data_IF_862938657753
#
_entry.id   IF_862938657753
#
_cell.length_a   1.000
_cell.length_b   1.000
_cell.length_c   1.000
_cell.angle_alpha   90.00
_cell.angle_beta   90.00
_cell.angle_gamma   90.00
#
_symmetry.space_group_name_H-M   'P 1'
#
loop_
_entity.id
_entity.type
_entity.pdbx_description
1 polymer ?
#
# COMPACT_ATOMS: atom_id res chain seq x y z
N UNK A 1 -25.58 -10.69 -12.54
CA UNK A 1 -25.40 -9.22 -12.34
C UNK A 1 -23.94 -9.14 -13.12
N UNK A 2 -23.54 -7.82 -13.69
CA UNK A 2 -22.38 -6.96 -14.35
C UNK A 2 -21.42 -6.56 -13.67
N UNK A 3 -20.50 -6.45 -13.40
CA UNK A 3 -19.13 -5.98 -13.33
C UNK A 3 -19.69 -4.12 -13.30
N UNK A 4 -19.42 -3.54 -11.96
CA UNK A 4 -19.71 -1.90 -12.47
C UNK A 4 -18.02 -1.36 -12.54
N UNK A 5 -17.10 -1.88 -11.32
CA UNK A 5 -15.77 -1.51 -11.80
C UNK A 5 -14.92 -2.40 -11.90
N UNK A 6 -14.00 -1.39 -13.34
CA UNK A 6 -13.30 -2.85 -14.13
C UNK A 6 -11.88 -1.84 -13.77
N UNK A 7 -10.99 -2.70 -13.63
CA UNK A 7 -10.08 -2.38 -12.93
C UNK A 7 -9.70 -2.06 -11.36
N UNK A 8 -8.74 -0.79 -10.86
CA UNK A 8 -8.56 -0.10 -10.04
C UNK A 8 -8.97 1.41 -10.27
N UNK A 9 -10.09 1.93 -9.63
CA UNK A 9 -10.01 3.30 -9.55
C UNK A 9 -9.64 4.34 -8.40
N UNK A 10 -8.92 5.59 -8.79
CA UNK A 10 -8.60 5.62 -7.97
C UNK A 10 -8.45 7.17 -7.35
N UNK A 11 -8.74 7.56 -5.94
CA UNK A 11 -9.14 8.95 -5.40
C UNK A 11 -8.53 9.29 -4.80
N UNK A 12 -7.92 10.57 -4.95
CA UNK A 12 -7.00 11.50 -4.01
C UNK A 12 -7.84 12.23 -3.10
N UNK A 13 -8.22 12.30 -1.74
CA UNK A 13 -9.18 13.13 -0.48
C UNK A 13 -8.31 14.58 -0.96
N UNK A 14 -9.14 15.70 -1.08
CA UNK A 14 -8.49 16.74 -1.40
C UNK A 14 -7.88 17.41 0.61
N UNK A 15 -8.95 16.68 1.24
CA UNK A 15 -8.18 16.91 3.10
C UNK A 15 -6.95 16.47 3.31
N UNK A 16 -5.86 16.85 3.99
CA UNK A 16 -4.91 16.17 4.54
C UNK A 16 -5.57 16.17 5.72
N UNK A 17 -5.38 14.47 6.18
CA UNK A 17 -5.89 14.42 7.89
C UNK A 17 -4.45 14.05 8.86
N UNK A 18 -4.82 14.37 9.50
CA UNK A 18 -3.31 13.70 10.56
C UNK A 18 -3.46 12.74 11.24
N UNK A 19 -2.67 11.29 11.08
CA UNK A 19 -1.79 10.45 11.93
C UNK A 19 -1.94 10.73 13.22
N UNK A 20 -2.18 9.81 13.77
CA UNK A 20 -2.19 9.65 15.36
C UNK A 20 -0.95 10.08 15.97
N UNK A 21 0.40 10.20 14.93
CA UNK A 21 1.53 10.90 15.25
C UNK A 21 1.42 12.48 15.27
N UNK A 22 0.12 12.98 14.74
CA UNK A 22 0.45 14.10 14.17
C UNK A 22 0.79 14.86 12.75
N UNK A 23 0.90 13.87 11.86
CA UNK A 23 1.84 14.09 10.42
C UNK A 23 0.42 13.99 10.01
N UNK A 24 0.80 15.04 9.05
CA UNK A 24 -0.06 15.28 7.71
C UNK A 24 0.00 14.25 6.76
N UNK A 25 -1.63 13.45 6.54
CA UNK A 25 -0.94 11.97 5.60
C UNK A 25 -1.84 13.03 4.05
N UNK A 26 -2.27 12.64 2.83
CA UNK A 26 -2.94 12.28 1.97
C UNK A 26 -3.40 10.84 1.94
N UNK A 27 -4.97 11.04 1.87
CA UNK A 27 -5.59 9.55 2.01
C UNK A 27 -6.05 9.42 0.49
N UNK A 28 -5.82 8.09 0.01
CA UNK A 28 -5.88 7.99 -1.40
C UNK A 28 -6.44 6.26 -1.56
N UNK A 29 -7.69 6.46 -1.63
CA UNK A 29 -8.79 5.50 -1.92
C UNK A 29 -8.50 4.63 -3.42
N UNK A 30 -8.75 3.37 -2.82
CA UNK A 30 -8.72 2.50 -4.29
C UNK A 30 -9.75 1.37 -4.29
N UNK A 31 -10.29 1.82 -5.32
CA UNK A 31 -11.63 0.55 -5.43
C UNK A 31 -11.03 -0.37 -6.57
N UNK A 32 -11.31 -1.47 -6.28
CA UNK A 32 -11.15 -2.24 -7.23
C UNK A 32 -12.42 -2.99 -7.62
N UNK A 33 -12.25 -3.83 -8.90
CA UNK A 33 -12.64 -4.41 -8.96
C UNK A 33 -13.23 -6.08 -8.24
N UNK A 34 -14.44 -6.73 -8.42
CA UNK A 34 -15.05 -7.80 -7.36
C UNK A 34 -14.33 -8.79 -8.22
N UNK A 35 -13.60 -9.70 -7.31
CA UNK A 35 -12.89 -10.89 -7.43
C UNK A 35 -14.28 -12.31 -7.54
N UNK A 36 -13.80 -12.90 -8.67
CA UNK A 36 -14.99 -13.52 -9.19
C UNK A 36 -15.54 -13.85 -10.22
N UNK A 37 -15.78 -12.14 -10.87
CA UNK A 37 -16.79 -11.44 -11.91
C UNK A 37 -17.04 -12.32 -12.69
N UNK A 38 -18.54 -12.71 -13.45
CA UNK A 38 -18.34 -14.32 -14.25
C UNK A 38 -17.85 -13.16 -15.69
N UNK A 39 -17.27 -12.05 -15.94
CA UNK A 39 -16.56 -12.06 -17.05
C UNK A 39 -15.28 -11.61 -17.15
N UNK A 40 -14.67 -11.95 -16.37
CA UNK A 40 -13.20 -11.67 -15.96
C UNK A 40 -12.75 -13.12 -15.58
N UNK A 41 -11.49 -13.22 -16.74
CA UNK A 41 -10.21 -14.49 -16.20
C UNK A 41 -9.44 -14.36 -15.01
N UNK A 42 -9.84 -15.74 -14.44
CA UNK A 42 -9.48 -16.01 -13.40
C UNK A 42 -7.39 -15.47 -12.87
N UNK A 43 -7.13 -15.50 -14.01
CA UNK A 43 -5.94 -14.63 -14.13
C UNK A 43 -5.46 -12.87 -14.09
N UNK A 44 -6.37 -12.42 -14.20
CA UNK A 44 -6.46 -11.00 -13.86
C UNK A 44 -7.15 -10.70 -12.78
N UNK A 45 -8.32 -11.14 -11.95
CA UNK A 45 -8.71 -10.74 -10.68
C UNK A 45 -7.08 -11.42 -9.87
N UNK A 46 -6.44 -12.15 -9.90
CA UNK A 46 -5.26 -12.45 -9.16
C UNK A 46 -4.38 -11.14 -9.05
N UNK A 47 -4.50 -10.53 -10.25
CA UNK A 47 -3.36 -9.41 -10.74
C UNK A 47 -4.04 -8.09 -9.52
N UNK A 48 -5.10 -8.12 -10.13
CA UNK A 48 -6.02 -6.49 -9.54
C UNK A 48 -5.37 -6.60 -7.73
N UNK A 49 -6.21 -7.59 -7.71
CA UNK A 49 -5.76 -8.04 -5.84
C UNK A 49 -4.22 -7.93 -5.52
N UNK A 50 -3.30 -8.63 -6.17
CA UNK A 50 -2.15 -8.68 -5.75
C UNK A 50 -1.83 -7.51 -5.89
N UNK A 51 -1.87 -6.25 -6.65
CA UNK A 51 -1.61 -4.80 -7.04
C UNK A 51 -2.40 -4.10 -5.58
N UNK A 52 -3.24 -4.80 -5.52
CA UNK A 52 -4.18 -3.69 -4.54
C UNK A 52 -3.40 -3.90 -2.84
N UNK A 53 -2.87 -4.99 -2.54
CA UNK A 53 -2.14 -5.93 -1.60
C UNK A 53 -0.85 -4.98 -1.56
N UNK A 54 0.11 -4.56 -2.84
CA UNK A 54 1.41 -4.18 -2.44
C UNK A 54 1.02 -2.82 -2.32
N UNK A 55 0.15 -1.73 -3.48
CA UNK A 55 -0.44 -0.52 -3.24
C UNK A 55 -0.84 0.03 -1.68
N UNK A 56 -1.31 -0.65 -1.22
CA UNK A 56 -1.99 -0.64 0.13
C UNK A 56 -1.82 -0.31 1.15
N UNK A 57 -1.89 0.78 2.37
CA UNK A 57 -1.32 0.43 3.61
C UNK A 57 -2.66 -0.02 4.64
N UNK A 58 -3.82 -0.15 3.95
CA UNK A 58 -5.11 -0.45 5.03
C UNK A 58 -5.64 -1.45 3.27
N UNK A 59 -5.75 -2.86 3.67
CA UNK A 59 -6.94 -3.90 2.40
C UNK A 59 -8.20 -3.92 3.34
N UNK A 60 -9.00 -3.21 2.72
CA UNK A 60 -10.82 -3.78 3.26
C UNK A 60 -10.78 -4.84 2.63
N UNK A 61 -10.89 -5.97 3.11
CA UNK A 61 -11.75 -7.69 2.23
C UNK A 61 -13.13 -7.44 3.09
N UNK A 62 -14.15 -7.13 1.59
CA UNK A 62 -15.45 -6.86 1.77
C UNK A 62 -15.67 -8.33 1.30
N UNK A 63 -16.46 -9.30 2.38
CA UNK A 63 -17.58 -10.37 2.20
C UNK A 63 -18.67 -10.72 2.16
N UNK A 64 -19.78 -10.82 1.82
CA UNK A 64 -21.43 -11.29 2.47
C UNK A 64 -21.30 -12.58 3.41
N UNK A 65 -22.13 -12.04 4.78
CA UNK A 65 -22.04 -13.18 5.70
C UNK A 65 -20.59 -13.55 6.54
N UNK A 66 -20.42 -14.48 7.36
CA UNK A 66 -19.53 -14.79 8.73
C UNK A 66 -18.70 -15.77 7.68
N UNK A 67 -17.73 -15.86 6.89
CA UNK A 67 -17.04 -16.86 6.51
C UNK A 67 -17.14 -18.29 7.57
N UNK A 68 -17.17 -19.25 6.86
CA UNK A 68 -16.50 -20.09 7.04
C UNK A 68 -15.16 -21.01 6.67
N UNK A 69 -15.17 -22.31 7.42
CA UNK A 69 -13.78 -22.84 7.27
C UNK A 69 -13.83 -23.34 5.68
N UNK A 70 -14.83 -23.16 5.28
CA UNK A 70 -15.01 -24.30 3.33
C UNK A 70 -14.72 -23.19 2.54
N UNK A 71 -15.10 -21.90 3.25
CA UNK A 71 -14.77 -20.61 2.38
C UNK A 71 -13.61 -20.01 2.43
N UNK A 72 -12.83 -20.59 3.13
CA UNK A 72 -11.28 -20.35 2.95
C UNK A 72 -10.86 -20.90 1.55
N UNK A 73 -11.33 -21.49 1.28
CA UNK A 73 -11.01 -22.31 -0.09
C UNK A 73 -11.17 -21.57 -1.80
N UNK A 74 -12.20 -20.92 -1.40
CA UNK A 74 -12.63 -19.95 -2.27
C UNK A 74 -11.68 -18.56 -1.88
N UNK A 75 -11.04 -18.53 -1.48
CA UNK A 75 -9.91 -17.44 -0.88
C UNK A 75 -8.87 -17.47 -1.72
N UNK A 76 -9.09 -17.36 -2.90
CA UNK A 76 -8.05 -18.50 -3.87
C UNK A 76 -6.38 -17.10 -4.32
N UNK A 77 -7.58 -15.81 -4.30
CA UNK A 77 -6.44 -14.81 -4.48
C UNK A 77 -5.91 -14.44 -3.27
N UNK A 78 -5.95 -14.51 -1.83
CA UNK A 78 -5.21 -14.49 -0.89
C UNK A 78 -4.50 -15.70 -0.39
N UNK A 79 -4.65 -16.80 -0.85
CA UNK A 79 -3.94 -18.15 -0.14
C UNK A 79 -2.63 -18.52 -1.63
N UNK A 80 -2.81 -17.88 -2.33
CA UNK A 80 -1.47 -17.96 -3.35
C UNK A 80 -0.68 -16.39 -3.15
N UNK A 81 -1.26 -15.76 -2.21
CA UNK A 81 -0.06 -14.51 -1.98
C UNK A 81 1.19 -14.53 -1.88
N UNK A 82 1.72 -15.81 -1.05
CA UNK A 82 2.67 -16.14 -0.89
C UNK A 82 3.78 -16.57 -2.18
N UNK A 83 2.76 -17.37 -3.29
CA UNK A 83 3.65 -17.07 -4.86
C UNK A 83 3.60 -16.34 -5.81
N UNK A 84 2.76 -15.24 -4.96
CA UNK A 84 2.54 -13.91 -6.49
C UNK A 84 3.45 -12.85 -5.59
N UNK A 85 4.27 -12.76 -4.68
CA UNK A 85 4.06 -11.76 -4.43
C UNK A 85 6.24 -12.31 -3.46
N UNK A 86 7.12 -11.75 -4.35
CA UNK A 86 8.23 -11.24 -3.45
C UNK A 86 8.21 -10.41 -2.84
N UNK A 87 8.73 -10.33 -1.45
CA UNK A 87 9.09 -9.34 -0.68
C UNK A 87 10.60 -9.02 -0.39
N UNK A 88 11.31 -9.86 -0.26
CA UNK A 88 12.75 -9.16 0.05
C UNK A 88 13.39 -10.75 -0.76
N UNK A 89 14.63 -10.22 -1.58
CA UNK A 89 15.25 -11.08 -2.39
C UNK A 89 16.34 -12.41 -1.98
N UNK A 90 16.32 -13.41 -1.99
CA UNK A 90 17.05 -14.23 -1.56
C UNK A 90 17.16 -14.48 0.21
N UNK A 91 15.92 -14.24 0.97
CA UNK A 91 15.83 -14.37 2.18
C UNK A 91 15.32 -15.90 2.73
N UNK A 92 15.60 -16.11 3.56
CA UNK A 92 14.53 -17.32 4.07
C UNK A 92 13.64 -17.11 4.83
N UNK A 93 12.54 -17.93 5.33
CA UNK A 93 11.18 -17.65 5.13
C UNK A 93 10.60 -16.90 7.00
N UNK A 94 11.70 -16.92 7.57
CA UNK A 94 11.64 -16.41 8.71
C UNK A 94 11.74 -14.77 9.06
N UNK A 95 12.49 -14.32 8.28
CA UNK A 95 12.74 -12.97 7.59
C UNK A 95 11.44 -12.18 7.12
N UNK A 96 11.26 -12.80 5.99
CA UNK A 96 10.03 -12.71 4.96
C UNK A 96 8.75 -12.30 6.44
N UNK A 97 8.38 -12.95 6.80
CA UNK A 97 7.19 -12.36 7.89
C UNK A 97 7.26 -11.30 8.70
N UNK A 98 8.33 -10.92 8.93
CA UNK A 98 8.48 -10.12 9.83
C UNK A 98 8.63 -8.64 8.92
N UNK A 99 9.12 -9.07 7.98
CA UNK A 99 9.41 -8.01 7.01
C UNK A 99 7.97 -7.58 5.92
N UNK A 100 7.21 -8.60 6.15
CA UNK A 100 5.80 -8.52 5.55
C UNK A 100 4.75 -7.82 6.55
N UNK A 101 5.08 -7.94 7.64
CA UNK A 101 4.59 -6.68 8.55
C UNK A 101 4.47 -5.46 8.50
N UNK A 102 5.84 -4.96 8.07
CA UNK A 102 5.96 -4.09 7.65
C UNK A 102 5.38 -3.42 6.42
N UNK A 103 5.57 -3.83 5.54
CA UNK A 103 5.18 -3.29 3.92
C UNK A 103 3.60 -3.87 3.71
N UNK A 104 3.27 -4.78 4.24
CA UNK A 104 1.50 -5.20 3.46
C UNK A 104 0.89 -4.75 4.53
N UNK A 105 -0.23 -4.67 4.07
CA UNK A 105 -1.42 -3.71 4.38
C UNK A 105 -1.82 -4.19 5.34
N UNK A 106 -2.43 -3.13 6.04
CA UNK A 106 -3.02 -4.05 7.64
C UNK A 106 -4.95 -4.43 6.81
N UNK A 107 -4.67 -6.00 7.10
CA UNK A 107 -6.08 -6.49 6.36
C UNK A 107 -6.86 -6.23 7.23
N UNK A 108 -8.15 -5.66 7.00
CA UNK A 108 -9.75 -5.61 7.58
C UNK A 108 -10.34 -6.43 6.63
N UNK A 109 -11.17 -7.49 7.51
CA UNK A 109 -11.84 -8.47 6.95
C UNK A 109 -13.91 -7.54 7.35
N UNK A 110 -14.40 -7.06 6.27
CA UNK A 110 -15.41 -6.31 6.32
C UNK A 110 -16.70 -7.54 6.02
N UNK A 111 -17.28 -8.05 7.20
CA UNK A 111 -18.41 -8.61 6.76
C UNK A 111 -20.04 -8.21 6.72
N UNK A 112 -20.43 -8.23 5.40
CA UNK A 112 -21.63 -7.43 4.98
C UNK A 112 -23.00 -8.35 5.40
N UNK A 113 -24.03 -7.90 5.64
CA UNK A 113 -25.11 -8.34 5.94
C UNK A 113 -24.97 -9.55 6.87
N UNK A 114 -24.38 -9.41 8.40
CA UNK A 114 -24.14 -9.85 9.15
C UNK A 114 -25.60 -9.70 10.38
N UNK A 115 -26.27 -10.71 10.50
CA UNK A 115 -27.24 -10.86 11.46
C UNK A 115 -27.18 -12.04 12.44
N UNK A 116 -26.04 -12.85 12.44
CA UNK A 116 -25.51 -13.77 13.37
C UNK A 116 -25.03 -12.59 14.63
N UNK A 117 -25.43 -12.91 15.68
CA UNK A 117 -24.42 -12.46 16.89
C UNK A 117 -23.19 -13.08 16.96
N UNK A 118 -21.97 -12.57 17.90
CA UNK A 118 -20.78 -13.12 17.92
C UNK A 118 -20.94 -14.60 18.68
N UNK A 119 -20.50 -15.78 18.37
CA UNK A 119 -20.86 -17.00 18.58
C UNK A 119 -19.86 -16.91 20.29
N UNK A 120 -20.87 -17.90 21.42
CA UNK A 120 -20.49 -17.76 22.61
C UNK A 120 -19.10 -18.37 22.84
N UNK A 121 -18.15 -17.36 23.66
CA UNK A 121 -17.18 -17.71 23.85
C UNK A 121 -15.64 -16.94 23.53
N UNK A 122 -16.04 -16.34 22.32
CA UNK A 122 -15.61 -14.98 21.55
C UNK A 122 -15.96 -13.77 21.74
N UNK A 123 -14.71 -12.63 21.94
CA UNK A 123 -15.07 -11.03 22.33
C UNK A 123 -15.03 -10.65 21.63
N UNK A 124 -15.03 -10.88 20.23
CA UNK A 124 -14.97 -9.86 18.54
C UNK A 124 -15.17 -11.28 17.88
N UNK A 125 -15.85 -10.87 16.14
CA UNK A 125 -15.56 -11.45 14.99
C UNK A 125 -14.19 -11.93 14.98
N UNK A 126 -13.05 -10.73 15.26
CA UNK A 126 -11.78 -11.10 15.10
C UNK A 126 -11.48 -12.44 15.66
N UNK A 127 -11.66 -12.80 17.42
CA UNK A 127 -11.63 -13.51 18.06
C UNK A 127 -11.81 -14.90 17.53
N UNK A 128 -13.14 -14.97 16.53
CA UNK A 128 -13.74 -15.76 16.24
C UNK A 128 -13.22 -15.89 15.05
N UNK A 129 -12.52 -15.44 14.02
CA UNK A 129 -12.07 -15.90 12.82
C UNK A 129 -10.44 -16.37 13.09
N UNK A 130 -9.78 -16.01 14.02
CA UNK A 130 -8.68 -16.60 14.63
C UNK A 130 -8.55 -17.94 15.45
N UNK A 131 -9.60 -17.79 16.34
CA UNK A 131 -9.64 -19.50 16.79
C UNK A 131 -10.44 -20.59 16.36
N UNK A 132 -11.46 -20.26 15.12
CA UNK A 132 -12.07 -21.26 14.66
C UNK A 132 -11.81 -21.41 13.08
N UNK A 133 -11.64 -20.00 12.17
CA UNK A 133 -11.53 -20.06 10.74
C UNK A 133 -9.93 -20.37 10.08
N UNK A 134 -9.68 -19.26 10.78
CA UNK A 134 -8.03 -18.97 10.76
C UNK A 134 -7.03 -20.04 11.79
N UNK A 135 -7.89 -20.99 12.29
CA UNK A 135 -7.13 -21.79 13.53
C UNK A 135 -6.09 -22.55 12.55
N UNK A 136 -4.84 -22.43 12.25
CA UNK A 136 -3.68 -23.46 11.69
C UNK A 136 -3.84 -24.62 12.52
N UNK A 137 -3.84 -24.67 13.54
CA UNK A 137 -3.83 -26.01 14.50
C UNK A 137 -5.13 -26.78 14.51
N UNK A 138 -6.18 -26.56 14.20
CA UNK A 138 -7.07 -27.40 13.59
C UNK A 138 -7.04 -28.28 13.07
N UNK A 139 -6.95 -29.64 13.01
CA UNK A 139 -6.20 -31.39 12.45
C UNK A 139 -7.97 -31.60 11.58
N UNK A 140 -8.99 -31.02 11.91
CA UNK A 140 -10.32 -31.47 11.04
C UNK A 140 -10.45 -30.37 9.83
N UNK A 141 -9.77 -29.33 9.80
CA UNK A 141 -9.37 -28.91 8.58
C UNK A 141 -8.97 -29.61 7.15
N UNK A 142 -9.18 -28.97 6.00
CA UNK A 142 -8.43 -29.49 4.90
C UNK A 142 -6.93 -28.00 4.60
N UNK A 143 -6.09 -29.47 4.15
CA UNK A 143 -4.66 -28.81 3.99
C UNK A 143 -4.53 -27.80 2.86
N UNK A 144 -5.71 -27.68 2.20
CA UNK A 144 -6.15 -26.06 1.50
C UNK A 144 -6.29 -24.75 2.72
N UNK A 145 -7.35 -25.17 3.28
CA UNK A 145 -7.92 -24.05 4.49
C UNK A 145 -6.78 -23.92 5.42
N UNK A 146 -6.21 -24.62 5.91
CA UNK A 146 -4.83 -25.02 6.69
C UNK A 146 -3.78 -24.16 6.01
N UNK A 147 -3.43 -24.32 5.01
CA UNK A 147 -2.31 -23.34 4.32
C UNK A 147 -3.25 -21.52 3.96
N UNK A 148 -4.06 -21.99 3.71
CA UNK A 148 -4.89 -20.56 3.40
C UNK A 148 -4.85 -19.89 4.91
N UNK A 149 -4.83 -20.05 5.94
CA UNK A 149 -4.95 -19.24 7.37
C UNK A 149 -3.48 -19.17 7.69
N UNK A 150 -2.73 -20.14 7.04
CA UNK A 150 -1.22 -19.83 7.27
C UNK A 150 -0.84 -18.58 6.34
N UNK A 151 -1.35 -18.91 5.37
CA UNK A 151 -0.54 -17.59 4.52
C UNK A 151 -0.90 -16.20 4.50
N UNK A 152 -2.55 -15.99 5.54
CA UNK A 152 -3.04 -14.91 5.89
C UNK A 152 -2.53 -14.49 6.63
N UNK A 153 -2.35 -15.29 8.01
CA UNK A 153 -1.41 -14.64 9.16
C UNK A 153 -0.19 -14.13 8.86
N UNK A 154 0.51 -15.35 7.97
CA UNK A 154 1.70 -14.79 7.96
C UNK A 154 2.37 -13.09 7.09
N UNK A 155 1.28 -13.09 5.94
CA UNK A 155 1.78 -11.80 5.38
C UNK A 155 0.98 -10.90 6.05
N UNK A 156 -0.22 -11.06 6.74
CA UNK A 156 -1.00 -10.08 7.49
C UNK A 156 -1.01 -9.92 9.07
N UNK A 157 0.02 -9.58 9.54
CA UNK A 157 0.17 -10.16 10.64
C UNK A 157 -1.01 -8.82 11.55
N UNK A 158 -1.42 -7.76 11.04
CA UNK A 158 -1.84 -6.88 11.26
C UNK A 158 -3.41 -7.53 10.85
N UNK A 159 -3.89 -7.94 11.35
CA UNK A 159 -5.66 -8.68 11.19
C UNK A 159 -6.15 -8.14 11.91
N UNK A 160 -7.81 -7.43 11.25
CA UNK A 160 -9.17 -7.00 12.11
C UNK A 160 -10.42 -7.86 11.28
N UNK A 161 -11.31 -7.77 11.81
CA UNK A 161 -12.76 -8.57 11.32
C UNK A 161 -13.69 -7.76 12.00
N UNK A 162 -14.68 -6.64 11.27
CA UNK A 162 -15.94 -6.16 11.56
C UNK A 162 -16.73 -6.25 10.82
N UNK A 163 -18.41 -6.46 11.80
CA UNK A 163 -19.46 -7.20 10.82
C UNK A 163 -20.39 -6.20 10.75
N UNK A 164 -21.24 -5.85 9.57
CA UNK A 164 -21.94 -4.86 9.47
C UNK A 164 -23.91 -5.38 8.89
N UNK A 165 -24.70 -5.23 9.77
CA UNK A 165 -26.11 -5.47 9.14
C UNK A 165 -26.45 -5.03 8.32
N UNK A 166 -27.18 -6.05 7.61
CA UNK A 166 -27.88 -5.75 6.65
C UNK A 166 -28.36 -4.85 6.70
N UNK A 167 -28.22 -3.70 5.26
CA UNK A 167 -28.82 -2.21 5.16
C UNK A 167 -30.62 -1.72 4.96
N UNK A 168 -31.10 -2.91 4.42
CA UNK A 168 -32.12 -2.95 4.66
C UNK A 168 -32.78 -4.72 4.13
N UNK A 169 -33.94 -4.79 4.81
CA UNK A 169 -34.73 -5.72 4.53
C UNK A 169 -35.61 -5.76 3.16
N UNK A 170 -35.84 -4.28 2.48
CA UNK A 170 -36.54 -4.42 1.41
C UNK A 170 -35.54 -4.43 0.02
N UNK A 171 -35.64 -5.04 -0.88
CA UNK A 171 -34.66 -5.01 -2.17
C UNK A 171 -34.61 -3.44 -2.37
N UNK A 172 -35.72 -3.03 -2.47
CA UNK A 172 -36.03 -1.46 -3.50
C UNK A 172 -34.97 -0.38 -2.64
N UNK A 173 -34.80 -0.56 -1.18
CA UNK A 173 -33.95 0.51 -0.76
C UNK A 173 -32.14 0.05 -0.90
N UNK A 174 -32.18 -1.20 -1.14
CA UNK A 174 -30.92 -1.95 -0.98
C UNK A 174 -30.37 -1.49 -2.55
N UNK A 175 -31.33 -1.41 -3.40
CA UNK A 175 -30.80 -1.30 -5.05
C UNK A 175 -30.25 0.66 -5.04
N UNK A 176 -31.03 1.38 -3.86
CA UNK A 176 -31.07 2.92 -4.71
C UNK A 176 -30.55 3.53 -3.38
N UNK A 177 -29.19 2.38 -2.20
CA UNK A 177 -28.55 3.03 -1.01
C UNK A 177 -28.19 4.58 -1.11
N UNK A 178 -27.74 4.83 -2.54
CA UNK A 178 -27.22 6.44 -3.08
C UNK A 178 -28.27 7.23 -2.77
N UNK A 179 -29.81 6.91 -2.85
CA UNK A 179 -30.63 7.92 -3.09
C UNK A 179 -30.93 7.98 -1.82
N UNK A 180 -30.96 9.81 -1.67
CA UNK A 180 -31.79 10.55 -0.72
C UNK A 180 -32.61 10.30 0.19
N UNK A 181 -33.77 10.02 -0.80
CA UNK A 181 -35.51 10.09 -0.57
C UNK A 181 -35.43 8.29 0.34
N UNK A 182 -34.65 7.57 0.14
CA UNK A 182 -34.44 5.74 0.92
C UNK A 182 -33.52 5.98 2.13
N UNK A 183 -32.98 6.92 2.45
CA UNK A 183 -32.37 7.20 3.55
C UNK A 183 -32.63 6.97 4.89
N UNK A 184 -34.09 7.39 5.29
CA UNK A 184 -35.00 6.83 6.25
C UNK A 184 -35.10 5.40 6.48
N UNK A 185 -35.34 4.70 5.05
CA UNK A 185 -35.92 3.74 5.03
C UNK A 185 -34.71 2.64 5.66
N UNK A 186 -33.35 3.39 5.53
CA UNK A 186 -31.88 2.36 5.85
C UNK A 186 -31.78 1.77 7.58
N UNK A 187 -31.56 0.69 7.90
CA UNK A 187 -31.17 0.01 8.66
C UNK A 187 -30.93 1.04 9.70
N UNK A 188 -30.84 1.96 10.54
CA UNK A 188 -30.44 2.79 11.61
C UNK A 188 -29.25 2.45 12.31
N UNK A 189 -29.19 1.06 12.53
CA UNK A 189 -28.12 0.31 12.91
C UNK A 189 -26.74 0.21 11.98
N UNK A 190 -26.92 -0.16 11.21
CA UNK A 190 -26.11 -0.14 10.28
C UNK A 190 -25.58 1.07 9.44
N UNK A 191 -26.06 2.19 9.03
CA UNK A 191 -25.47 3.69 9.82
C UNK A 191 -24.80 3.78 11.41
N UNK A 192 -24.91 3.68 12.39
CA UNK A 192 -24.61 4.08 12.70
C UNK A 192 -23.17 2.89 12.91
N UNK A 193 -23.38 1.97 12.68
CA UNK A 193 -21.85 0.87 12.94
C UNK A 193 -21.15 1.48 11.37
N UNK A 194 -21.37 1.84 10.52
CA UNK A 194 -20.38 2.54 9.42
C UNK A 194 -19.94 3.95 10.04
N UNK A 195 -20.38 4.66 10.82
CA UNK A 195 -20.26 5.80 11.62
C UNK A 195 -18.91 5.79 12.99
N UNK A 196 -19.24 4.57 13.36
CA UNK A 196 -18.65 4.01 14.43
C UNK A 196 -17.20 3.25 13.79
N UNK A 197 -17.41 2.66 12.88
CA UNK A 197 -16.47 2.52 11.98
C UNK A 197 -15.38 3.01 11.27
N UNK A 198 -15.90 4.26 11.27
CA UNK A 198 -15.16 5.27 10.24
C UNK A 198 -14.31 6.02 11.69
N UNK A 199 -15.14 6.93 12.24
CA UNK A 199 -14.75 7.40 13.33
C UNK A 199 -13.69 6.45 14.27
N UNK A 200 -14.37 5.49 15.05
CA UNK A 200 -13.16 5.02 16.43
C UNK A 200 -12.52 3.92 15.63
N UNK A 201 -12.42 3.50 14.11
CA UNK A 201 -11.74 2.05 13.95
C UNK A 201 -11.11 2.75 12.92
N UNK A 202 -11.22 2.97 11.58
CA UNK A 202 -10.91 3.32 10.22
C UNK A 202 -9.56 4.58 10.14
N UNK A 203 -10.52 6.01 11.04
CA UNK A 203 -9.28 7.09 11.03
C UNK A 203 -8.23 7.28 12.04
N UNK A 204 -8.50 6.17 13.29
CA UNK A 204 -7.17 5.94 13.92
C UNK A 204 -6.28 5.14 13.82
N UNK A 205 -6.88 3.99 12.95
CA UNK A 205 -6.01 3.13 11.77
C UNK A 205 -5.47 3.53 10.44
N UNK A 206 -5.38 4.64 10.16
CA UNK A 206 -4.82 5.39 9.49
C UNK A 206 -3.15 5.65 9.42
N UNK A 207 -2.55 4.75 8.67
CA UNK A 207 -0.82 4.82 8.33
C UNK A 207 -0.31 5.24 7.00
N UNK A 208 0.19 5.97 6.86
CA UNK A 208 1.06 6.26 5.75
C UNK A 208 1.74 4.66 4.64
N UNK A 209 1.22 4.62 3.24
CA UNK A 209 2.39 3.15 3.22
C UNK A 209 3.61 3.57 3.37
N UNK A 210 4.48 2.30 3.93
CA UNK A 210 5.85 1.95 4.53
C UNK A 210 6.72 1.38 2.93
N UNK A 211 7.51 2.17 2.87
CA UNK A 211 8.70 1.31 1.86
C UNK A 211 9.21 0.34 2.61
N UNK A 212 10.37 -0.29 1.24
CA UNK A 212 11.09 -1.21 1.94
C UNK A 212 12.23 -1.02 3.14
N UNK A 213 12.98 0.04 3.18
CA UNK A 213 13.48 0.43 3.97
C UNK A 213 13.18 0.93 5.36
N UNK A 214 13.56 1.21 6.80
CA UNK A 214 13.14 1.38 8.02
C UNK A 214 13.27 2.66 8.01
N UNK A 215 12.22 3.70 8.15
CA UNK A 215 11.72 4.95 8.40
C UNK A 215 11.50 6.28 7.03
N UNK A 216 11.34 4.86 6.10
CA UNK A 216 10.63 5.95 4.49
C UNK A 216 9.32 5.66 4.32
N UNK A 217 8.69 6.73 3.73
CA UNK A 217 7.07 6.44 3.39
C UNK A 217 7.31 6.52 2.23
N UNK A 218 6.57 6.22 1.41
CA UNK A 218 6.04 6.00 -0.02
C UNK A 218 5.32 7.21 -0.13
N UNK A 219 5.55 8.31 -0.87
CA UNK A 219 5.13 9.59 -1.35
C UNK A 219 4.22 9.61 -2.53
N UNK A 220 3.64 10.38 -3.09
CA UNK A 220 2.92 10.44 -3.83
C UNK A 220 3.83 10.38 -5.24
N UNK A 221 4.72 11.02 -5.32
CA UNK A 221 5.92 10.30 -6.57
C UNK A 221 6.32 9.02 -6.57
N UNK A 222 6.57 8.51 -5.34
CA UNK A 222 7.12 7.06 -5.21
C UNK A 222 5.99 5.81 -5.18
N UNK A 223 4.63 6.19 -5.16
CA UNK A 223 3.48 5.55 -5.45
C UNK A 223 3.28 5.37 -6.86
N UNK A 224 2.94 6.43 -7.45
CA UNK A 224 3.26 6.92 -9.34
C UNK A 224 3.93 5.73 -9.67
N UNK A 225 5.42 5.76 -9.35
CA UNK A 225 6.25 4.66 -9.82
C UNK A 225 6.66 3.22 -9.46
N UNK A 226 5.40 3.07 -7.96
CA UNK A 226 5.33 2.14 -7.65
C UNK A 226 4.71 0.97 -8.67
N UNK A 227 3.07 1.93 -8.39
CA UNK A 227 1.92 1.28 -9.78
C UNK A 227 2.71 1.08 -11.39
N UNK A 228 3.30 1.66 -11.60
CA UNK A 228 3.86 1.54 -13.40
C UNK A 228 4.67 0.39 -12.92
N UNK A 229 5.72 0.40 -12.25
CA UNK A 229 6.89 -0.70 -12.02
C UNK A 229 5.64 -2.27 -11.73
N UNK A 230 4.92 -2.11 -10.87
CA UNK A 230 4.23 -3.62 -10.46
C UNK A 230 3.13 -4.10 -11.80
N UNK A 231 2.68 -2.70 -11.94
CA UNK A 231 1.68 -2.68 -13.37
C UNK A 231 2.73 -3.85 -14.55
N UNK A 232 3.76 -3.50 -15.09
CA UNK A 232 4.75 -3.71 -15.63
C UNK A 232 5.26 -5.40 -15.61
N UNK A 233 5.44 -5.08 -14.24
CA UNK A 233 5.98 -6.89 -13.65
C UNK A 233 4.87 -7.74 -13.96
N UNK A 234 3.24 -7.32 -13.59
CA UNK A 234 2.21 -8.04 -13.42
C UNK A 234 1.84 -8.88 -14.53
N UNK A 235 2.41 -7.73 -15.96
CA UNK A 235 2.00 -8.34 -16.96
C UNK A 235 3.22 -9.04 -17.93
N UNK A 236 3.76 -9.28 -17.30
CA UNK A 236 5.24 -10.20 -17.85
C UNK A 236 4.76 -12.14 -17.71
N UNK A 237 4.19 -12.57 -18.42
CA UNK A 237 3.42 -14.07 -17.62
C UNK A 237 4.85 -14.37 -16.78
N UNK A 238 4.59 -15.52 -15.89
CA UNK A 238 5.15 -16.17 -14.68
C UNK A 238 5.76 -15.19 -14.39
N UNK A 239 5.88 -13.72 -14.37
CA UNK A 239 6.73 -13.20 -13.43
C UNK A 239 6.29 -12.76 -11.90
N UNK A 240 6.93 -12.90 -10.79
CA UNK A 240 6.65 -12.55 -9.63
C UNK A 240 6.68 -11.04 -9.27
N UNK A 241 6.37 -10.73 -8.86
CA UNK A 241 6.39 -8.51 -8.55
C UNK A 241 7.72 -9.21 -7.22
N UNK A 242 8.58 -8.18 -7.35
CA UNK A 242 9.33 -8.20 -6.17
C UNK A 242 9.20 -6.84 -5.14
N UNK A 243 9.03 -6.09 -4.19
CA UNK A 243 8.79 -5.54 -3.48
C UNK A 243 9.57 -4.56 -3.28
N UNK A 244 10.83 -5.36 -2.78
CA UNK A 244 12.18 -4.33 -2.35
C UNK A 244 12.26 -3.67 -3.73
N UNK A 245 13.00 -4.88 -4.78
CA UNK A 245 13.82 -4.84 -5.74
C UNK A 245 13.08 -3.31 -6.37
N UNK A 246 11.68 -3.69 -6.33
CA UNK A 246 10.83 -2.10 -7.12
C UNK A 246 11.14 -1.02 -6.57
N UNK A 247 11.30 -1.06 -4.77
CA UNK A 247 11.71 0.01 -4.51
C UNK A 247 13.14 0.44 -4.66
N UNK A 248 14.09 -0.28 -4.49
CA UNK A 248 15.43 0.15 -5.25
C UNK A 248 15.13 0.44 -6.24
N UNK A 249 14.71 -0.01 -7.37
CA UNK A 249 14.48 0.64 -8.33
C UNK A 249 14.01 2.15 -8.85
N UNK A 250 13.46 2.65 -7.76
CA UNK A 250 12.94 3.78 -7.52
C UNK A 250 14.07 4.22 -7.12
N UNK A 251 14.54 4.10 -5.44
CA UNK A 251 15.61 5.00 -5.32
C UNK A 251 16.69 5.49 -6.13
N UNK A 252 17.33 4.09 -7.07
CA UNK A 252 18.10 4.56 -8.09
C UNK A 252 17.72 5.63 -9.27
N UNK A 253 16.70 5.67 -9.45
CA UNK A 253 15.95 6.24 -10.44
C UNK A 253 16.10 8.18 -10.17
N UNK A 254 15.39 7.75 -9.20
CA UNK A 254 15.43 8.86 -8.47
C UNK A 254 16.63 10.35 -8.05
N UNK A 255 17.31 8.97 -7.32
CA UNK A 255 18.64 9.57 -6.71
C UNK A 255 19.59 10.34 -8.23
N UNK A 256 19.74 9.13 -9.02
CA UNK A 256 20.35 8.81 -10.63
C UNK A 256 20.10 10.62 -11.25
N UNK A 257 18.71 10.55 -11.05
CA UNK A 257 18.16 11.90 -11.89
C UNK A 257 18.52 13.49 -11.45
N UNK A 258 18.84 13.47 -9.74
CA UNK A 258 18.92 14.30 -9.21
C UNK A 258 20.20 14.72 -8.94
N UNK A 259 21.04 13.37 -8.97
CA UNK A 259 22.79 13.86 -9.57
C UNK A 259 22.85 14.32 -10.60
N UNK A 260 22.02 13.98 -11.89
CA UNK A 260 22.05 14.65 -13.62
C UNK A 260 22.00 15.98 -13.37
N UNK A 261 20.75 15.99 -12.56
CA UNK A 261 20.16 17.73 -12.59
C UNK A 261 21.25 18.48 -12.00
N UNK A 262 21.75 17.81 -10.75
CA UNK A 262 22.99 18.71 -9.62
C UNK A 262 23.82 19.15 -10.35
N UNK A 263 24.38 18.29 -11.30
CA UNK A 263 25.91 18.62 -12.02
C UNK A 263 25.42 19.25 -13.38
N UNK A 264 24.26 19.51 -13.70
CA UNK A 264 23.95 20.17 -15.02
C UNK A 264 23.43 21.86 -14.28
N UNK A 265 23.05 21.85 -13.04
CA UNK A 265 23.13 23.37 -12.15
C UNK A 265 24.48 23.46 -12.02
N UNK A 266 25.33 22.72 -11.46
CA UNK A 266 26.89 23.03 -11.30
C UNK A 266 27.48 23.57 -12.96
N UNK A 267 27.50 23.06 -13.92
CA UNK A 267 27.83 23.48 -14.87
C UNK A 267 27.16 25.17 -15.31
N UNK A 268 26.16 25.24 -15.91
CA UNK A 268 25.74 26.02 -15.85
C UNK A 268 26.09 27.46 -15.13
N UNK A 269 25.81 27.72 -13.56
CA UNK A 269 25.77 28.49 -12.52
C UNK A 269 27.47 28.84 -12.73
N UNK A 270 28.63 27.38 -12.95
CA UNK A 270 30.15 27.78 -12.74
C UNK A 270 30.46 28.63 -14.38
N UNK A 271 29.96 27.95 -15.30
CA UNK A 271 30.00 28.74 -16.34
C UNK A 271 29.70 30.37 -16.96
N UNK A 272 28.35 30.68 -15.67
CA UNK A 272 27.64 31.76 -16.18
C UNK A 272 29.11 32.77 -14.74
N UNK A 273 29.34 32.22 -13.71
CA UNK A 273 30.19 32.75 -12.64
C UNK A 273 31.96 33.28 -13.20
N UNK A 274 32.33 32.39 -14.25
CA UNK A 274 33.18 32.43 -14.87
C UNK A 274 33.60 33.35 -15.70
N UNK A 275 32.23 33.18 -16.68
CA UNK A 275 32.35 34.31 -18.17
C UNK A 275 32.71 35.91 -17.24
N UNK A 276 33.48 35.59 -18.43
CA UNK A 276 34.72 36.80 -18.52
C UNK A 276 35.63 37.67 -17.57
N UNK A 277 35.38 36.59 -16.43
CA UNK A 277 36.21 36.49 -15.62
C UNK A 277 37.78 35.83 -15.21
N UNK A 278 38.23 34.81 -16.36
CA UNK A 278 39.34 34.16 -16.82
C UNK A 278 39.71 34.80 -17.55
N UNK A 279 41.59 35.06 -17.45
CA UNK A 279 42.01 34.45 -16.12
C UNK A 279 41.83 35.09 -15.04
N UNK A 280 41.40 34.45 -13.60
CA UNK A 280 41.43 34.92 -12.31
C UNK A 280 42.36 34.51 -11.18
N UNK A 281 42.30 34.61 -10.38
CA UNK A 281 42.76 34.00 -8.91
C UNK A 281 42.16 32.95 -8.68
N UNK A 282 42.99 31.54 -8.36
CA UNK A 282 42.83 30.45 -7.80
C UNK A 282 41.65 30.84 -6.37
N UNK A 283 41.71 31.94 -6.06
CA UNK A 283 41.11 31.58 -4.56
C UNK A 283 39.52 32.12 -4.90
N UNK A 284 39.52 33.18 -5.92
CA UNK A 284 38.70 33.46 -6.55
C UNK A 284 37.45 31.95 -7.28
N UNK A 285 37.82 31.46 -8.08
CA UNK A 285 37.81 30.52 -8.75
C UNK A 285 37.22 29.36 -7.52
N UNK A 286 38.08 28.80 -6.31
CA UNK A 286 37.70 27.75 -5.28
C UNK A 286 36.22 28.63 -4.22
N UNK A 287 36.44 29.49 -4.44
CA UNK A 287 35.32 30.28 -3.24
C UNK A 287 33.85 30.29 -4.59
N UNK A 288 33.89 30.51 -5.76
CA UNK A 288 32.90 29.96 -6.64
C UNK A 288 32.39 28.83 -6.38
N UNK A 289 33.25 27.81 -6.72
CA UNK A 289 33.57 26.25 -7.11
C UNK A 289 32.52 26.01 -5.38
N UNK A 290 32.79 26.13 -4.37
CA UNK A 290 32.05 25.74 -2.96
C UNK A 290 31.20 26.76 -3.22
N UNK A 291 30.81 27.91 -3.51
CA UNK A 291 29.53 28.23 -3.30
C UNK A 291 28.32 27.64 -3.99
N UNK A 292 29.00 27.48 -5.91
CA UNK A 292 28.17 26.41 -6.27
C UNK A 292 27.65 25.34 -5.72
N UNK A 293 28.75 24.63 -5.24
CA UNK A 293 28.66 23.32 -4.83
C UNK A 293 27.80 22.81 -3.63
N UNK A 294 27.81 24.07 -2.49
CA UNK A 294 26.81 24.36 -1.76
C UNK A 294 24.75 24.12 -2.17
N UNK A 295 25.08 25.35 -3.21
CA UNK A 295 23.46 24.87 -3.77
C UNK A 295 23.53 23.55 -4.42
N UNK A 296 24.23 23.08 -5.32
CA UNK A 296 23.90 21.73 -6.19
C UNK A 296 23.46 20.83 -5.04
N UNK A 297 24.36 20.21 -3.77
CA UNK A 297 24.16 19.39 -2.80
C UNK A 297 22.41 20.11 -2.45
N UNK A 298 22.46 21.19 -1.58
CA UNK A 298 21.19 21.95 -1.30
C UNK A 298 20.17 21.30 -2.17
N UNK A 299 20.08 21.21 -3.32
CA UNK A 299 19.05 21.15 -4.71
C UNK A 299 18.78 19.54 -4.89
N UNK A 300 20.10 18.88 -5.01
CA UNK A 300 20.00 17.28 -4.65
C UNK A 300 19.52 16.96 -3.36
N UNK A 301 19.19 17.49 -2.05
CA UNK A 301 19.21 16.69 -0.80
C UNK A 301 17.23 17.30 -0.57
N UNK A 302 17.05 18.57 -1.41
CA UNK A 302 15.43 18.35 -1.51
C UNK A 302 14.81 17.54 -2.18
N UNK A 303 15.22 17.38 -3.45
CA UNK A 303 14.72 16.38 -4.51
C UNK A 303 14.36 15.12 -3.69
N UNK A 304 15.47 14.78 -3.16
CA UNK A 304 15.56 13.16 -2.39
C UNK A 304 15.59 13.19 -1.05
N UNK A 305 14.76 14.41 -0.46
CA UNK A 305 14.01 14.43 0.76
C UNK A 305 13.25 13.50 1.32
N UNK A 306 12.26 12.74 0.67
CA UNK A 306 11.30 11.62 0.78
C UNK A 306 12.66 10.32 1.20
N UNK A 307 13.72 10.59 0.75
CA UNK A 307 14.54 8.63 0.94
C UNK A 307 15.21 9.50 2.12
N UNK A 308 15.40 8.10 2.79
CA UNK A 308 16.56 8.11 4.04
C UNK A 308 18.49 8.27 3.65
N UNK A 309 18.91 8.88 4.84
CA UNK A 309 20.39 9.49 4.23
C UNK A 309 20.96 8.11 4.23
N UNK A 310 20.66 6.83 4.27
CA UNK A 310 21.41 6.30 4.22
C UNK A 310 20.81 5.37 2.54
N UNK A 311 20.29 5.62 2.06
CA UNK A 311 19.63 5.32 0.68
C UNK A 311 20.29 6.36 -0.40
N UNK A 312 20.40 7.70 -0.08
CA UNK A 312 21.04 8.68 -0.46
C UNK A 312 22.50 8.94 -0.56
N UNK A 313 23.14 8.23 0.33
CA UNK A 313 24.66 8.04 0.93
C UNK A 313 25.62 8.43 -0.27
N UNK A 314 25.34 7.18 -1.14
CA UNK A 314 26.56 7.14 -2.16
C UNK A 314 26.17 7.82 -3.39
N UNK A 315 24.92 8.32 -3.79
CA UNK A 315 24.51 9.22 -4.73
C UNK A 315 25.38 10.98 -4.09
N UNK A 316 25.14 11.06 -3.07
CA UNK A 316 25.51 12.47 -2.58
C UNK A 316 27.06 12.29 -2.30
N UNK A 317 28.27 11.52 -2.37
CA UNK A 317 29.15 11.11 -2.25
C UNK A 317 29.79 11.15 -4.17
N UNK A 318 29.38 10.35 -4.72
CA UNK A 318 29.32 10.54 -6.27
C UNK A 318 29.07 12.30 -6.76
N UNK A 319 27.99 12.99 -6.31
CA UNK A 319 27.85 14.24 -6.65
C UNK A 319 29.14 14.89 -5.72
N UNK A 320 29.63 14.84 -4.80
CA UNK A 320 30.46 15.65 -3.93
C UNK A 320 32.45 15.36 -4.86
N UNK A 321 31.99 14.42 -5.71
CA UNK A 321 33.80 14.12 -6.13
C UNK A 321 33.46 14.28 -8.07
N UNK A 322 32.03 14.42 -8.52
CA UNK A 322 31.96 15.04 -10.00
C UNK A 322 32.95 16.38 -10.12
N UNK A 323 32.59 17.21 -8.97
CA UNK A 323 32.39 18.70 -9.00
C UNK A 323 33.51 19.44 -8.36
#
# INVERSE_FOLDING_TARGET
>A
MKPETMGIWMWILPEKIRDKNGREITIILLDSEGIDSVESEASSDHRIFTLSCLLSSILLYNSVGVPKMKDLNDLECVTHLSQRIQLKAGTRNKDEAHYASKVLPFFIWLLRDVTLAIPNGHASFKDYLLSEVLNKDNRNQTESARKAAENILGYFPDFDALAFPPPSCKPSVVQNLSDPNVRDRINPLFLSTIEEFRTQFLFPSLCPKRSSNEGEWVTGEGLAALVQLFVQALNIPGNVPNFQNTWDIFVETTCGEAVKESIEMYKVEMASRVKNKIPCDADMLRLANEEVMQKCVQNFLTKTASLSTNSIKEFQEDLEVFT
#
